data_IF_224235100269
#
_entry.id   IF_224235100269
#
_cell.length_a   1.000
_cell.length_b   1.000
_cell.length_c   1.000
_cell.angle_alpha   90.00
_cell.angle_beta   90.00
_cell.angle_gamma   90.00
#
_symmetry.space_group_name_H-M   'P 1'
#
loop_
_entity.id
_entity.type
_entity.pdbx_description
1 polymer ?
#
# COMPACT_ATOMS: atom_id res chain seq x y z
N UNK A 1 -6.88 12.88 -17.85
CA UNK A 1 -6.04 13.11 -16.57
C UNK A 1 -6.43 12.95 -15.47
N UNK A 2 -6.04 12.43 -14.55
CA UNK A 2 -6.44 11.84 -12.97
C UNK A 2 -6.70 12.79 -11.74
N UNK A 3 -7.58 13.27 -11.12
CA UNK A 3 -7.73 13.97 -10.03
C UNK A 3 -6.49 13.87 -9.09
N UNK A 4 -6.10 12.84 -9.21
CA UNK A 4 -4.45 13.29 -8.60
C UNK A 4 -3.47 13.74 -8.90
N UNK A 5 -3.43 13.38 -10.31
CA UNK A 5 -2.49 13.99 -11.07
C UNK A 5 -2.38 15.45 -11.17
N UNK A 6 -3.86 16.45 -10.94
CA UNK A 6 -4.25 17.54 -11.30
C UNK A 6 -3.21 18.08 -9.56
N UNK A 7 -3.78 17.29 -8.57
CA UNK A 7 -3.58 17.96 -7.35
C UNK A 7 -1.76 17.76 -6.54
N UNK A 8 -1.53 16.53 -7.12
CA UNK A 8 0.17 15.99 -6.56
C UNK A 8 0.85 15.58 -7.62
N UNK A 9 0.24 15.79 -9.02
CA UNK A 9 1.10 15.43 -9.97
C UNK A 9 1.68 16.66 -10.86
N UNK A 10 1.04 17.98 -10.33
CA UNK A 10 1.37 18.99 -11.16
C UNK A 10 0.82 18.60 -12.88
N UNK A 11 -0.22 17.74 -12.75
CA UNK A 11 -0.50 17.95 -14.55
C UNK A 11 0.43 17.05 -15.05
N UNK A 12 1.18 15.92 -13.94
CA UNK A 12 2.43 15.04 -14.92
C UNK A 12 1.13 13.22 -13.99
N UNK A 13 1.50 12.59 -14.19
CA UNK A 13 1.56 11.12 -13.46
C UNK A 13 2.28 11.37 -12.45
N UNK A 14 1.04 11.66 -11.02
CA UNK A 14 1.39 11.64 -9.40
C UNK A 14 2.49 11.18 -8.87
N UNK A 15 1.82 9.58 -9.24
CA UNK A 15 3.31 8.76 -8.72
C UNK A 15 4.64 8.43 -9.14
N UNK A 16 4.90 9.11 -10.61
CA UNK A 16 5.87 8.98 -11.22
C UNK A 16 6.31 10.46 -10.38
N UNK A 17 6.26 11.51 -9.50
CA UNK A 17 6.51 12.25 -9.32
C UNK A 17 7.89 12.37 -7.48
N UNK A 18 8.57 12.42 -8.02
CA UNK A 18 9.82 12.12 -6.89
C UNK A 18 9.20 12.91 -5.45
N UNK A 19 8.90 14.23 -5.58
CA UNK A 19 8.34 14.69 -4.47
C UNK A 19 7.32 13.96 -3.41
N UNK A 20 6.75 13.43 -4.17
CA UNK A 20 5.53 11.96 -3.25
C UNK A 20 6.57 11.26 -2.62
N UNK A 21 7.64 10.86 -2.58
CA UNK A 21 8.51 10.11 -1.87
C UNK A 21 9.25 10.85 -1.08
N UNK A 22 9.07 11.70 -0.57
CA UNK A 22 10.48 12.92 -0.01
C UNK A 22 9.63 12.43 1.54
N UNK A 23 11.33 12.46 2.07
CA UNK A 23 11.35 12.93 3.38
C UNK A 23 10.94 13.99 4.15
N UNK A 24 10.47 15.11 3.47
CA UNK A 24 10.04 16.01 3.82
C UNK A 24 8.38 15.67 4.41
N UNK A 25 8.06 15.03 3.67
CA UNK A 25 6.59 14.88 3.63
C UNK A 25 6.67 13.28 5.02
N UNK A 26 7.51 12.96 5.20
CA UNK A 26 7.75 11.69 6.16
C UNK A 26 8.35 12.50 7.63
N UNK A 27 8.71 13.79 7.77
CA UNK A 27 8.85 14.52 8.62
C UNK A 27 8.07 15.49 9.84
N UNK A 28 7.00 14.95 8.88
CA UNK A 28 5.50 15.44 9.64
C UNK A 28 5.31 14.50 10.44
N UNK A 29 5.09 14.84 12.36
CA UNK A 29 4.87 13.92 12.91
C UNK A 29 3.13 13.68 12.54
N UNK A 30 2.12 14.35 12.49
CA UNK A 30 0.81 13.88 12.13
C UNK A 30 1.17 12.55 11.15
N UNK A 31 1.83 12.65 10.25
CA UNK A 31 1.94 11.58 9.02
C UNK A 31 2.43 10.30 9.91
N UNK A 32 3.69 10.40 10.69
CA UNK A 32 4.22 9.10 11.16
C UNK A 32 3.05 8.73 12.32
N UNK A 33 2.62 9.33 13.17
CA UNK A 33 1.74 8.98 14.17
C UNK A 33 0.75 8.15 13.06
N UNK A 34 0.07 8.62 12.43
CA UNK A 34 -0.94 7.94 11.68
C UNK A 34 -0.28 6.83 10.95
N UNK A 35 0.52 6.41 10.18
CA UNK A 35 1.12 5.09 9.77
C UNK A 35 1.48 4.68 10.46
N UNK A 36 1.89 4.35 11.77
CA UNK A 36 2.49 3.52 12.70
C UNK A 36 0.92 2.93 13.81
N UNK A 37 -0.03 4.19 13.60
CA UNK A 37 -1.32 3.53 13.83
C UNK A 37 -2.27 2.60 12.44
N UNK A 38 -1.66 3.24 11.30
CA UNK A 38 -2.43 2.45 10.18
C UNK A 38 -2.09 0.96 10.11
N UNK A 39 -0.35 1.04 10.31
CA UNK A 39 0.63 -0.78 10.48
C UNK A 39 -0.19 -1.34 11.64
N UNK A 40 -0.17 -0.87 12.78
CA UNK A 40 -0.83 -1.71 13.84
C UNK A 40 -2.18 -2.45 13.96
N UNK A 41 -3.17 -1.55 12.86
CA UNK A 41 -4.85 -2.08 13.15
C UNK A 41 -5.36 -2.28 11.99
N UNK A 42 -4.07 -2.52 10.87
CA UNK A 42 -3.89 -2.34 9.15
C UNK A 42 -5.41 -3.58 9.53
N UNK A 43 -4.87 -4.87 10.28
CA UNK A 43 -6.10 -5.68 10.27
C UNK A 43 -7.41 -5.80 10.98
N UNK A 44 -7.39 -5.04 11.72
CA UNK A 44 -9.04 -4.53 12.55
C UNK A 44 -9.69 -3.36 11.99
N UNK A 45 -8.89 -2.38 11.42
CA UNK A 45 -9.55 -1.50 10.69
C UNK A 45 -10.85 -2.01 10.02
N UNK A 46 -9.59 -2.88 9.04
CA UNK A 46 -10.32 -3.96 7.44
C UNK A 46 -11.54 -4.49 7.99
N UNK A 47 -11.43 -5.35 9.37
CA UNK A 47 -12.58 -6.34 9.51
C UNK A 47 -13.56 -5.58 10.04
N UNK A 48 -13.79 -3.95 9.43
CA UNK A 48 -15.04 -3.13 9.86
C UNK A 48 -15.56 -3.05 8.10
N UNK A 49 -14.15 -3.27 7.06
CA UNK A 49 -15.14 -3.25 5.98
C UNK A 49 -16.19 -4.63 5.47
N UNK A 50 -16.01 -5.22 6.38
CA UNK A 50 -17.30 -6.84 6.10
C UNK A 50 -18.81 -5.71 6.62
N UNK A 51 -18.55 -4.41 7.01
CA UNK A 51 -19.94 -3.65 7.58
C UNK A 51 -20.02 -3.04 6.45
N UNK A 52 -19.40 -2.85 5.43
CA UNK A 52 -19.98 -1.83 4.39
C UNK A 52 -20.28 -2.56 3.25
N UNK A 53 -19.80 -3.83 3.68
CA UNK A 53 -20.35 -4.78 2.80
C UNK A 53 -22.22 -5.51 2.84
N UNK A 54 -22.40 -5.83 4.22
CA UNK A 54 -23.76 -5.60 4.53
C UNK A 54 -24.04 -4.81 4.58
N UNK A 55 -24.11 -3.30 4.66
CA UNK A 55 -24.63 -2.26 3.98
C UNK A 55 -24.76 -2.44 2.54
N UNK A 56 -24.53 -2.31 1.85
CA UNK A 56 -24.45 -2.50 0.23
C UNK A 56 -25.75 -3.45 -0.15
N UNK A 57 -25.59 -4.71 0.67
CA UNK A 57 -26.74 -5.85 0.35
C UNK A 57 -28.21 -5.12 1.10
N UNK A 58 -28.13 -3.88 1.79
CA UNK A 58 -29.59 -4.08 2.72
C UNK A 58 -30.27 -2.47 2.02
N UNK A 59 -28.92 -1.49 1.20
CA UNK A 59 -29.83 -0.33 0.98
C UNK A 59 -28.83 0.32 0.20
N UNK A 60 -29.46 0.29 -1.32
CA UNK A 60 -28.27 0.85 -2.20
C UNK A 60 -27.98 2.85 -1.71
N UNK A 61 -28.94 3.21 -1.59
CA UNK A 61 -28.63 4.33 -1.29
C UNK A 61 -28.01 5.08 0.25
N UNK A 62 -27.67 4.23 0.83
CA UNK A 62 -27.18 4.26 2.44
C UNK A 62 -25.96 3.95 2.02
N UNK A 63 -25.79 2.92 1.14
CA UNK A 63 -24.06 2.85 0.66
C UNK A 63 -23.68 3.82 0.02
N UNK A 64 -24.33 4.15 -0.93
CA UNK A 64 -23.99 5.56 -1.89
C UNK A 64 -23.31 6.43 -1.29
N UNK A 65 -24.23 7.07 -0.08
CA UNK A 65 -23.96 7.89 0.77
C UNK A 65 -22.33 7.41 1.61
N UNK A 66 -22.20 6.43 2.06
CA UNK A 66 -21.32 6.61 3.15
C UNK A 66 -19.99 5.51 2.15
N UNK A 67 -20.19 5.30 0.79
CA UNK A 67 -19.55 5.21 -0.39
C UNK A 67 -18.79 6.57 -0.48
N UNK A 68 -19.57 7.46 -0.57
CA UNK A 68 -18.91 8.92 -0.91
C UNK A 68 -17.95 9.44 0.39
N UNK A 69 -18.17 9.33 1.15
CA UNK A 69 -17.92 9.80 2.64
C UNK A 69 -16.56 9.15 2.99
N UNK A 70 -16.43 7.73 2.13
CA UNK A 70 -14.93 7.21 2.74
C UNK A 70 -14.64 6.74 2.14
N UNK A 71 -14.47 7.44 0.72
CA UNK A 71 -13.67 7.87 -0.80
C UNK A 71 -13.43 9.04 -0.65
N UNK A 72 -14.02 10.15 0.29
CA UNK A 72 -13.41 10.75 0.11
C UNK A 72 -12.38 10.85 1.32
N UNK A 73 -12.51 10.23 2.35
CA UNK A 73 -11.53 9.99 3.73
C UNK A 73 -10.43 9.33 2.88
N UNK A 74 -10.39 7.87 2.54
CA UNK A 74 -9.25 7.22 2.31
C UNK A 74 -8.42 8.20 1.21
N UNK A 75 -8.75 8.92 0.10
CA UNK A 75 -8.39 9.57 -1.03
C UNK A 75 -7.52 10.89 0.08
N UNK A 76 -7.61 10.60 1.09
CA UNK A 76 -6.61 11.46 2.52
C UNK A 76 -5.81 11.09 2.84
N UNK A 77 -6.31 9.73 3.48
CA UNK A 77 -5.19 8.60 4.38
C UNK A 77 -4.93 7.85 3.70
N UNK A 78 -5.27 7.05 2.62
CA UNK A 78 -4.88 5.90 2.08
C UNK A 78 -5.12 5.59 0.60
N UNK A 79 -4.84 5.95 -0.36
CA UNK A 79 -5.58 6.38 -1.64
C UNK A 79 -4.28 5.17 -2.34
N UNK A 80 -5.32 4.37 -2.92
CA UNK A 80 -4.39 2.92 -4.31
C UNK A 80 -4.93 3.20 -5.75
N UNK A 81 -3.38 3.67 -6.55
CA UNK A 81 -4.20 3.29 -7.98
C UNK A 81 -3.65 1.98 -8.31
N UNK A 82 -3.82 1.36 -9.38
CA UNK A 82 -3.50 0.49 -10.59
C UNK A 82 -2.23 0.94 -11.12
N UNK A 83 -0.73 0.63 -11.05
CA UNK A 83 -0.30 1.11 -11.93
C UNK A 83 0.73 -0.63 -12.65
N UNK A 84 1.03 -0.23 -14.40
CA UNK A 84 1.72 -0.95 -14.96
C UNK A 84 3.28 -1.73 -14.70
N UNK A 85 3.47 -2.86 -14.92
CA UNK A 85 5.00 -3.00 -14.47
C UNK A 85 6.53 -2.25 -14.61
N UNK A 86 5.89 -1.58 -16.10
CA UNK A 86 6.97 -0.59 -16.46
C UNK A 86 6.75 0.55 -15.57
N UNK A 87 5.66 1.36 -15.23
CA UNK A 87 5.84 2.23 -14.24
C UNK A 87 5.76 1.50 -12.73
N UNK A 88 5.95 0.53 -12.22
CA UNK A 88 6.45 0.26 -11.39
C UNK A 88 8.12 0.40 -11.16
N UNK A 89 8.57 -0.39 -12.20
CA UNK A 89 10.01 0.05 -12.35
C UNK A 89 10.60 1.57 -12.21
N UNK A 90 10.07 2.17 -13.23
CA UNK A 90 10.28 3.83 -12.73
C UNK A 90 9.84 4.55 -11.46
N UNK A 91 9.08 3.73 -10.76
CA UNK A 91 8.88 4.31 -8.92
C UNK A 91 10.08 3.37 -8.22
N UNK A 92 10.60 2.27 -8.93
CA UNK A 92 11.94 2.00 -8.24
C UNK A 92 13.56 2.95 -8.20
N UNK A 93 13.49 3.06 -9.70
CA UNK A 93 14.54 3.99 -9.95
C UNK A 93 14.44 5.44 -9.16
N UNK A 94 13.38 5.70 -8.43
CA UNK A 94 12.99 6.91 -7.63
C UNK A 94 13.39 6.72 -6.64
N UNK A 95 13.43 5.29 -5.92
CA UNK A 95 13.42 5.01 -4.49
C UNK A 95 14.98 4.53 -4.28
N UNK A 96 15.45 4.81 -3.56
CA UNK A 96 16.79 4.40 -2.81
C UNK A 96 16.80 2.93 -2.00
N UNK A 97 15.63 2.37 -1.67
CA UNK A 97 16.05 1.18 -0.83
C UNK A 97 14.19 0.69 -1.14
N UNK A 98 14.19 -0.55 -1.56
CA UNK A 98 13.23 -1.31 -2.17
C UNK A 98 12.98 -2.58 -0.31
N UNK A 99 11.64 -2.98 -0.03
CA UNK A 99 11.68 -3.83 1.13
C UNK A 99 10.52 -4.85 1.13
N UNK A 100 10.84 -5.90 0.97
CA UNK A 100 9.63 -7.06 0.35
C UNK A 100 9.43 -6.99 1.77
N UNK A 101 8.05 -7.66 2.19
CA UNK A 101 7.17 -7.49 3.23
C UNK A 101 6.12 -8.66 3.88
N UNK A 102 6.07 -9.25 4.30
CA UNK A 102 4.03 -9.72 4.73
C UNK A 102 3.16 -9.01 4.34
N UNK A 103 2.15 -9.26 3.63
CA UNK A 103 0.73 -8.39 3.20
C UNK A 103 0.35 -8.60 4.69
N UNK A 104 -0.28 -7.91 5.51
CA UNK A 104 -1.22 -7.69 6.42
C UNK A 104 -2.39 -8.25 5.58
N UNK A 105 -2.58 -7.46 4.80
CA UNK A 105 -4.27 -7.98 4.03
C UNK A 105 -4.55 -9.19 4.02
N UNK A 106 -3.80 -9.77 2.66
CA UNK A 106 -3.68 -11.05 3.14
C UNK A 106 -3.49 -12.29 3.95
N UNK A 107 -3.19 -12.23 4.91
CA UNK A 107 -2.82 -12.50 6.18
C UNK A 107 -4.49 -12.37 7.05
N UNK A 108 -4.91 -11.35 7.18
CA UNK A 108 -6.46 -11.16 7.43
C UNK A 108 -7.16 -12.05 6.80
N UNK A 109 -6.88 -11.83 5.11
CA UNK A 109 -8.09 -12.53 4.49
C UNK A 109 -8.09 -13.93 4.45
N UNK A 110 -7.00 -14.33 3.87
CA UNK A 110 -6.86 -15.86 3.90
C UNK A 110 -5.97 -16.66 4.73
N UNK A 111 -5.05 -16.04 5.86
CA UNK A 111 -4.36 -16.67 7.03
C UNK A 111 -3.01 -17.48 6.53
N UNK A 112 -2.55 -16.59 5.01
CA UNK A 112 -1.45 -16.32 4.45
C UNK A 112 -0.37 -15.49 4.62
N UNK A 113 0.61 -16.04 5.53
CA UNK A 113 1.74 -14.87 5.16
C UNK A 113 2.82 -15.02 3.48
N UNK A 114 2.15 -13.99 2.44
CA UNK A 114 3.43 -14.23 1.29
C UNK A 114 3.71 -12.66 1.01
N UNK A 115 5.25 -12.89 0.60
CA UNK A 115 5.74 -11.41 0.47
C UNK A 115 5.15 -10.69 -0.91
N UNK A 116 3.88 -10.02 -0.85
CA UNK A 116 3.59 -9.78 -2.17
C UNK A 116 2.73 -7.91 -1.73
N UNK A 117 3.88 -7.54 -0.81
CA UNK A 117 3.74 -6.39 -0.44
C UNK A 117 5.52 -6.09 -0.69
N UNK A 118 5.09 -4.78 -0.86
CA UNK A 118 7.19 -3.78 -1.27
C UNK A 118 6.75 -2.34 -0.50
N UNK A 119 7.44 -2.36 0.51
CA UNK A 119 7.62 -1.10 1.26
C UNK A 119 9.10 -0.30 0.30
N UNK A 120 9.05 0.95 0.43
CA UNK A 120 10.46 2.00 -0.22
C UNK A 120 10.63 3.00 0.13
N UNK A 121 11.52 3.38 0.18
CA UNK A 121 12.02 4.86 0.56
C UNK A 121 13.09 5.37 0.00
N UNK A 122 13.28 6.89 0.05
CA UNK A 122 14.60 7.23 -0.50
C UNK A 122 15.79 6.89 0.21
N UNK A 123 15.41 7.03 1.70
CA UNK A 123 16.38 7.01 2.45
C UNK A 123 16.40 6.03 3.35
N UNK A 124 17.30 4.69 3.51
CA UNK A 124 17.42 3.34 3.69
C UNK A 124 17.09 3.31 5.27
N UNK A 125 16.98 4.13 6.07
CA UNK A 125 16.39 3.50 7.49
C UNK A 125 15.31 5.07 8.12
N UNK A 126 14.60 4.93 7.12
CA UNK A 126 13.32 6.24 7.25
C UNK A 126 11.98 5.63 7.58
N UNK A 127 11.55 4.61 6.94
CA UNK A 127 10.10 4.08 7.12
C UNK A 127 10.35 2.64 7.57
N UNK A 128 11.08 1.94 6.65
CA UNK A 128 11.19 0.51 7.13
C UNK A 128 12.55 0.15 7.82
N UNK A 129 13.52 1.41 8.27
CA UNK A 129 14.34 1.16 9.40
C UNK A 129 14.35 1.83 10.43
N UNK A 130 12.99 2.70 10.76
CA UNK A 130 12.65 2.35 11.96
C UNK A 130 12.21 1.66 12.54
N UNK A 131 12.14 1.23 14.19
CA UNK A 131 11.80 0.37 14.52
C UNK A 131 10.42 -0.34 14.62
N UNK A 132 9.86 -0.72 13.75
CA UNK A 132 9.01 -1.81 13.13
C UNK A 132 9.07 -2.84 13.58
N UNK A 133 10.59 -3.31 14.38
CA UNK A 133 10.76 -4.14 14.63
C UNK A 133 9.48 -5.24 15.83
N UNK A 134 8.08 -4.30 16.35
CA UNK A 134 7.44 -4.98 16.42
C UNK A 134 6.13 -5.38 16.08
N UNK A 135 6.01 -4.71 15.19
CA UNK A 135 4.95 -4.71 13.71
C UNK A 135 5.18 -6.24 13.26
N UNK A 136 6.26 -6.50 12.48
CA UNK A 136 6.90 -7.46 11.48
C UNK A 136 6.88 -8.94 12.81
N UNK A 137 7.09 -8.60 13.79
CA UNK A 137 7.77 -9.95 15.25
C UNK A 137 6.43 -10.73 14.92
N UNK A 138 5.16 -10.41 14.79
CA UNK A 138 3.94 -11.50 14.79
C UNK A 138 3.98 -11.87 13.23
N UNK A 139 4.95 -11.50 12.52
CA UNK A 139 4.41 -12.12 10.65
C UNK A 139 5.50 -13.57 10.60
N UNK A 140 6.28 -14.17 11.77
CA UNK A 140 7.61 -15.06 11.77
C UNK A 140 6.51 -16.74 11.52
N UNK A 141 5.42 -16.49 10.57
CA UNK A 141 4.93 -18.10 10.35
C UNK A 141 4.94 -18.22 8.82
N UNK A 142 5.44 -17.35 7.71
CA UNK A 142 5.07 -17.33 6.64
C UNK A 142 6.54 -17.96 5.79
N UNK A 143 5.66 -18.74 4.68
CA UNK A 143 7.07 -20.12 4.19
C UNK A 143 7.41 -18.89 3.38
N UNK A 144 7.59 -17.50 2.59
CA UNK A 144 8.14 -17.07 1.99
C UNK A 144 9.28 -15.78 2.03
N UNK A 145 8.67 -15.02 3.06
CA UNK A 145 9.24 -13.69 4.28
C UNK A 145 9.05 -13.80 5.58
N UNK A 146 9.57 -14.20 6.17
CA UNK A 146 9.66 -14.52 7.62
C UNK A 146 9.82 -13.13 8.29
N UNK A 147 10.52 -12.19 7.48
CA UNK A 147 10.51 -10.49 8.18
C UNK A 147 11.22 -9.50 7.12
N UNK A 148 10.48 -8.58 6.66
CA UNK A 148 11.03 -7.36 5.86
C UNK A 148 12.35 -7.65 5.66
N UNK A 149 12.52 -7.98 4.00
CA UNK A 149 13.84 -8.05 3.53
C UNK A 149 14.13 -6.93 2.52
N UNK A 150 15.18 -6.20 2.39
CA UNK A 150 15.93 -5.71 1.71
C UNK A 150 15.87 -6.35 0.24
N UNK A 151 15.25 -5.67 -0.79
CA UNK A 151 15.94 -6.79 -2.31
C UNK A 151 16.34 -5.44 -3.45
N UNK A 152 17.43 -5.82 -4.18
CA UNK A 152 17.07 -5.26 -5.30
C UNK A 152 15.99 -4.85 -6.41
N UNK A 153 16.50 -3.70 -6.91
CA UNK A 153 15.27 -3.30 -8.06
C UNK A 153 14.98 -4.66 -9.01
N UNK A 154 16.01 -5.07 -9.72
CA UNK A 154 15.75 -6.05 -10.69
C UNK A 154 15.26 -7.41 -10.15
N UNK A 155 15.17 -7.51 -8.69
CA UNK A 155 14.98 -8.86 -8.22
C UNK A 155 13.13 -9.00 -7.74
N UNK A 156 13.23 -7.45 -7.24
CA UNK A 156 11.47 -6.83 -6.62
C UNK A 156 10.75 -6.90 -8.87
N UNK A 157 11.22 -6.51 -9.46
CA UNK A 157 10.74 -6.61 -10.83
C UNK A 157 10.46 -8.06 -11.18
N UNK A 158 11.25 -9.03 -11.01
CA UNK A 158 11.13 -10.07 -10.98
C UNK A 158 10.11 -10.72 -10.60
N UNK A 159 9.80 -10.26 -8.70
CA UNK A 159 8.86 -10.85 -8.11
C UNK A 159 7.12 -10.57 -8.64
N UNK A 160 7.79 -8.66 -9.21
CA UNK A 160 6.31 -8.29 -9.43
C UNK A 160 5.71 -9.26 -10.97
N UNK A 161 6.83 -9.69 -12.13
CA UNK A 161 5.98 -9.94 -12.91
C UNK A 161 5.78 -11.50 -12.75
N UNK A 162 5.98 -12.22 -11.72
CA UNK A 162 5.81 -13.43 -11.24
C UNK A 162 4.60 -13.69 -10.88
N UNK A 163 3.79 -12.18 -9.41
CA UNK A 163 2.50 -12.09 -9.51
C UNK A 163 1.61 -11.86 -10.73
N UNK A 164 1.88 -10.88 -11.62
CA UNK A 164 1.48 -10.73 -12.73
C UNK A 164 1.00 -12.01 -13.78
N UNK A 165 2.01 -12.74 -14.01
CA UNK A 165 1.55 -14.12 -14.64
C UNK A 165 0.68 -15.00 -13.50
N UNK A 166 0.45 -15.06 -12.42
CA UNK A 166 -0.53 -15.40 -11.38
C UNK A 166 -1.60 -14.41 -11.47
N UNK A 167 -2.05 -13.48 -12.32
CA UNK A 167 -2.93 -12.79 -12.30
C UNK A 167 -3.13 -11.39 -11.60
N UNK A 168 -2.31 -11.29 -10.63
CA UNK A 168 -2.43 -10.47 -9.88
C UNK A 168 -2.11 -9.18 -10.41
N UNK A 169 -2.71 -7.93 -9.80
CA UNK A 169 -2.44 -6.63 -10.12
C UNK A 169 -1.63 -5.65 -9.19
N UNK A 170 -0.79 -4.73 -9.92
CA UNK A 170 0.15 -3.92 -9.18
C UNK A 170 -0.47 -2.55 -8.73
N UNK A 171 -0.02 -2.20 -7.74
CA UNK A 171 -1.21 -0.94 -6.80
C UNK A 171 -0.06 -0.05 -6.03
N UNK A 172 -0.02 0.52 -6.39
CA UNK A 172 0.49 2.15 -5.38
C UNK A 172 -0.07 2.68 -4.48
N UNK A 173 0.31 3.39 -3.42
CA UNK A 173 -0.25 3.23 -2.00
C UNK A 173 0.50 4.77 -1.53
N UNK A 174 -0.47 5.57 -1.15
CA UNK A 174 -0.25 6.51 -0.36
C UNK A 174 -0.39 6.11 1.15
N UNK A 175 0.66 6.84 2.34
CA UNK A 175 0.32 6.94 3.29
C UNK A 175 0.18 8.37 3.90
N UNK A 176 -0.99 9.11 4.30
CA UNK A 176 -1.59 10.15 4.47
C UNK A 176 -0.95 10.78 3.28
N UNK A 177 -1.97 11.15 1.90
CA UNK A 177 -1.73 11.90 1.05
C UNK A 177 -0.85 12.91 0.70
N UNK A 178 0.39 13.40 0.27
CA UNK A 178 0.88 12.77 -1.22
C UNK A 178 1.57 11.76 -0.83
N UNK A 179 2.20 11.31 0.43
CA UNK A 179 3.25 10.49 0.51
C UNK A 179 2.65 9.10 0.17
N UNK A 180 3.77 8.58 -0.60
CA UNK A 180 3.70 7.38 -1.16
C UNK A 180 5.03 6.22 -0.40
N UNK A 181 4.58 5.10 -0.02
CA UNK A 181 5.61 4.01 0.46
C UNK A 181 5.44 3.05 0.53
N UNK A 182 4.32 2.70 -0.50
CA UNK A 182 4.07 1.04 -0.61
C UNK A 182 3.41 0.79 -2.42
N UNK A 183 3.73 -0.21 -2.57
CA UNK A 183 3.14 -0.81 -3.66
C UNK A 183 3.26 -2.89 -3.48
N UNK A 184 1.52 -2.96 -3.76
CA UNK A 184 1.35 -4.03 -3.86
C UNK A 184 0.58 -4.93 -4.67
N UNK A 185 0.76 -6.09 -4.87
CA UNK A 185 0.18 -7.30 -5.63
C UNK A 185 -0.74 -8.76 -5.50
N UNK A 186 -1.82 -7.85 -5.52
CA UNK A 186 -2.90 -8.72 -4.98
C UNK A 186 -4.05 -8.83 -6.57
N UNK A 187 -4.62 -9.96 -6.16
CA UNK A 187 -5.87 -10.25 -7.07
C UNK A 187 -7.27 -9.78 -6.71
N UNK A 188 -8.19 -10.01 -7.19
CA UNK A 188 -9.57 -9.65 -6.47
C UNK A 188 -9.92 -10.66 -5.26
N UNK A 189 -9.45 -11.90 -5.13
CA UNK A 189 -9.81 -12.65 -3.56
C UNK A 189 -8.51 -12.19 -2.29
N UNK A 190 -7.57 -11.56 -3.12
CA UNK A 190 -6.61 -11.07 -2.04
C UNK A 190 -6.77 -9.90 -1.67
N UNK A 191 -7.30 -8.87 -2.37
CA UNK A 191 -7.12 -6.90 -2.03
C UNK A 191 -8.26 -7.41 -1.12
N UNK A 192 -7.99 -6.75 -0.04
CA UNK A 192 -9.14 -5.86 0.76
C UNK A 192 -10.03 -4.57 0.20
N UNK A 193 -9.01 -3.84 -0.74
CA UNK A 193 -9.49 -2.74 -1.58
C UNK A 193 -10.17 -2.90 -3.01
N UNK A 194 -10.79 -4.46 -3.06
CA UNK A 194 -11.49 -4.89 -4.17
C UNK A 194 -12.70 -5.21 -3.57
N UNK A 195 -13.01 -5.35 -2.21
CA UNK A 195 -13.97 -5.88 -2.21
C UNK A 195 -14.95 -4.59 -1.25
#
# INVERSE_FOLDING_TARGET
>A
MCEFCIKHGEGKIWYLQAKNYSLDLLSDLSRRKWIEKFLINVESDMAKLAILDRLRQRSSILYGLAKRFLTRKLKKEHFGQVVPLEDAKRIFDITNTIVRVPCACRRATKGKEVGACFGFSVEPDSLFGYPLDGFWSDYSTGPEVRQAEKVEPEKALGILSDFEKKGAVHTIWTFNTPFIAALCNCDRQDCMAFR
#
